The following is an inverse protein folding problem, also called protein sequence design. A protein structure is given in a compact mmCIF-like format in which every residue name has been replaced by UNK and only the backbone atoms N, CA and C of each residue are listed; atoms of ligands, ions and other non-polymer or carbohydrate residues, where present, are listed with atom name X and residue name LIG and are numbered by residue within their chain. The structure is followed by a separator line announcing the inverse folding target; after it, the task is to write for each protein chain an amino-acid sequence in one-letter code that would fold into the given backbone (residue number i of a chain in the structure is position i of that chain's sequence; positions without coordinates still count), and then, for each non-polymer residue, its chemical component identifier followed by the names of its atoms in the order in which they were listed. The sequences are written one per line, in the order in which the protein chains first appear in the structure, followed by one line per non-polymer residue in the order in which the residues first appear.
data_IF_840928287671
#
_entry.id   IF_840928287671
#
_cell.length_a   1.000
_cell.length_b   1.000
_cell.length_c   1.000
_cell.angle_alpha   90.00
_cell.angle_beta   90.00
_cell.angle_gamma   90.00
#
_symmetry.space_group_name_H-M   'P 1'
#
loop_
_entity.id
_entity.type
_entity.pdbx_description
1 polymer ?
#
# COMPACT_ATOMS: atom_id res chain seq x y z
N UNK A 1 -2.20 -0.32 -28.86
CA UNK A 1 -3.16 -1.27 -28.23
C UNK A 1 -3.58 -0.61 -26.76
N UNK A 2 -2.90 -0.23 -25.72
CA UNK A 2 -3.36 -0.28 -24.16
C UNK A 2 -4.24 1.13 -24.07
N UNK A 3 -3.66 2.24 -25.22
CA UNK A 3 -3.98 3.44 -24.83
C UNK A 3 -5.87 3.77 -25.95
N UNK A 4 -5.59 2.60 -26.50
CA UNK A 4 -7.11 3.00 -27.42
C UNK A 4 -7.90 2.08 -26.80
N UNK A 5 -7.48 0.59 -25.58
CA UNK A 5 -8.86 0.40 -24.54
C UNK A 5 -9.16 1.40 -23.66
N UNK A 6 -8.21 1.72 -23.00
CA UNK A 6 -8.17 2.95 -22.16
C UNK A 6 -9.02 4.23 -22.24
N UNK A 7 -9.10 4.59 -23.98
CA UNK A 7 -9.76 5.68 -24.32
C UNK A 7 -11.37 4.81 -24.46
N UNK A 8 -11.44 3.83 -25.01
CA UNK A 8 -12.89 2.81 -25.11
C UNK A 8 -13.55 2.72 -23.28
N UNK A 9 -12.54 2.33 -23.18
CA UNK A 9 -13.20 2.06 -21.58
C UNK A 9 -13.56 3.31 -20.44
N UNK A 10 -12.79 4.80 -20.84
CA UNK A 10 -13.63 5.62 -20.80
C UNK A 10 -14.80 6.57 -20.94
N UNK A 11 -14.76 5.97 -22.16
CA UNK A 11 -15.91 6.55 -23.08
C UNK A 11 -16.82 5.71 -22.35
N UNK A 12 -17.26 4.68 -22.37
CA UNK A 12 -18.12 3.63 -21.91
C UNK A 12 -18.34 3.72 -20.82
N UNK A 13 -17.83 4.31 -20.00
CA UNK A 13 -17.79 4.91 -18.18
C UNK A 13 -19.04 6.10 -18.38
N UNK A 14 -18.67 6.82 -18.96
CA UNK A 14 -19.37 8.41 -18.96
C UNK A 14 -21.28 7.52 -19.52
N UNK A 15 -21.56 6.47 -20.36
CA UNK A 15 -22.72 5.73 -20.27
C UNK A 15 -23.15 4.58 -19.72
N UNK A 16 -22.14 4.07 -18.66
CA UNK A 16 -22.47 3.19 -18.12
C UNK A 16 -23.55 2.72 -17.34
N UNK A 17 -24.64 1.44 -17.38
CA UNK A 17 -25.70 1.30 -16.69
C UNK A 17 -25.38 0.02 -16.02
N UNK A 18 -24.66 -0.27 -15.53
CA UNK A 18 -23.82 -0.88 -13.90
C UNK A 18 -24.64 -0.06 -13.07
N UNK A 19 -25.45 -0.67 -12.09
CA UNK A 19 -25.91 0.01 -11.16
C UNK A 19 -24.88 0.77 -9.86
N UNK A 20 -23.80 -0.36 -9.75
CA UNK A 20 -22.77 -0.19 -8.69
C UNK A 20 -21.92 0.80 -9.25
N UNK A 21 -21.68 0.64 -10.17
CA UNK A 21 -20.75 1.48 -10.89
C UNK A 21 -21.14 2.89 -11.23
N UNK A 22 -22.25 3.47 -11.43
CA UNK A 22 -23.02 4.52 -11.23
C UNK A 22 -23.12 4.74 -9.67
N UNK A 23 -23.31 4.20 -8.92
CA UNK A 23 -23.71 4.32 -7.58
C UNK A 23 -22.24 4.74 -6.67
N UNK A 24 -21.17 4.09 -7.34
CA UNK A 24 -19.59 4.47 -6.76
C UNK A 24 -19.62 5.66 -7.21
N UNK A 25 -19.44 6.10 -8.36
CA UNK A 25 -19.83 7.94 -9.05
C UNK A 25 -20.20 8.32 -8.13
N UNK A 26 -21.80 8.53 -7.88
CA UNK A 26 -22.30 9.23 -7.59
C UNK A 26 -21.96 9.84 -5.76
N UNK A 27 -21.52 8.72 -5.31
CA UNK A 27 -21.36 8.43 -3.86
C UNK A 27 -19.59 9.42 -3.81
N UNK A 28 -18.95 9.66 -4.66
CA UNK A 28 -17.96 9.98 -4.84
C UNK A 28 -17.72 11.51 -5.52
N UNK A 29 -19.28 11.92 -5.60
CA UNK A 29 -19.89 13.32 -6.20
C UNK A 29 -18.95 13.59 -7.49
N UNK A 30 -19.10 12.52 -8.08
CA UNK A 30 -18.53 12.77 -9.42
C UNK A 30 -19.61 13.06 -10.60
N UNK A 31 -19.21 13.49 -11.27
CA UNK A 31 -19.82 13.97 -12.61
C UNK A 31 -19.48 12.57 -13.85
N UNK A 32 -20.58 11.75 -14.50
CA UNK A 32 -20.20 10.58 -15.42
C UNK A 32 -19.08 11.24 -16.27
N UNK A 33 -19.50 12.29 -17.15
CA UNK A 33 -19.04 12.92 -18.16
C UNK A 33 -17.62 13.55 -18.10
N UNK A 34 -16.99 13.60 -16.36
CA UNK A 34 -15.93 14.38 -16.40
C UNK A 34 -14.90 13.28 -16.14
N UNK A 35 -15.40 12.03 -16.06
CA UNK A 35 -14.61 10.73 -15.85
C UNK A 35 -13.28 10.92 -16.70
N UNK A 36 -12.25 11.04 -16.27
CA UNK A 36 -11.33 10.73 -16.19
C UNK A 36 -10.43 9.33 -16.05
N UNK A 37 -8.44 9.42 -16.23
CA UNK A 37 -8.27 8.05 -16.00
C UNK A 37 -7.23 8.37 -14.54
N UNK A 38 -7.54 9.99 -14.12
CA UNK A 38 -7.30 10.23 -12.62
C UNK A 38 -7.97 9.84 -11.95
N UNK A 39 -9.56 10.22 -11.94
CA UNK A 39 -10.75 9.83 -11.53
C UNK A 39 -10.93 7.65 -11.41
N UNK A 40 -10.10 7.22 -11.92
CA UNK A 40 -10.18 5.28 -11.86
C UNK A 40 -8.73 5.38 -10.90
N UNK A 41 -7.74 5.76 -11.24
CA UNK A 41 -6.46 5.67 -9.94
C UNK A 41 -6.94 6.11 -9.03
N UNK A 42 -7.37 7.33 -8.69
CA UNK A 42 -7.09 7.83 -7.48
C UNK A 42 -8.35 8.56 -6.46
N UNK A 43 -9.77 8.04 -7.32
CA UNK A 43 -10.89 8.40 -6.29
C UNK A 43 -11.52 6.87 -6.01
N UNK A 44 -11.76 6.24 -7.85
CA UNK A 44 -12.92 4.90 -7.85
C UNK A 44 -11.86 4.05 -7.15
N UNK A 45 -11.07 3.66 -7.91
CA UNK A 45 -9.93 2.35 -7.45
C UNK A 45 -9.71 2.78 -6.11
N UNK A 46 -8.85 3.55 -5.36
CA UNK A 46 -9.23 3.43 -4.21
C UNK A 46 -9.80 2.98 -3.37
N UNK A 47 -11.47 2.76 -3.43
CA UNK A 47 -12.60 3.04 -2.99
C UNK A 47 -12.72 1.19 -3.00
N UNK A 48 -12.26 0.86 -4.14
CA UNK A 48 -12.71 -0.72 -4.73
C UNK A 48 -11.52 -1.42 -3.98
N UNK A 49 -10.03 -0.54 -3.73
CA UNK A 49 -9.05 -1.62 -3.02
C UNK A 49 -9.72 -1.43 -1.42
N UNK A 50 -9.94 -0.49 -0.74
CA UNK A 50 -10.01 -0.26 0.37
C UNK A 50 -10.90 -1.71 1.14
N UNK A 51 -11.61 -2.35 0.41
CA UNK A 51 -12.48 -3.64 0.64
C UNK A 51 -11.36 -4.42 1.01
N UNK A 52 -10.48 -4.57 0.07
CA UNK A 52 -10.04 -5.96 0.32
C UNK A 52 -8.95 -5.84 1.03
N UNK A 53 -8.29 -4.49 1.38
CA UNK A 53 -7.45 -4.23 2.30
C UNK A 53 -7.78 -3.92 3.76
N UNK A 54 -8.72 -3.80 4.07
CA UNK A 54 -9.42 -3.89 5.15
C UNK A 54 -10.36 -4.55 6.05
N UNK A 55 -11.35 -5.20 4.74
CA UNK A 55 -12.31 -6.15 5.09
C UNK A 55 -12.30 -7.32 4.00
N UNK A 56 -12.89 -7.02 2.97
CA UNK A 56 -12.88 -8.62 2.04
C UNK A 56 -13.50 -7.76 0.83
N UNK A 57 -12.53 -8.15 -0.17
CA UNK A 57 -12.56 -7.45 -1.57
C UNK A 57 -13.95 -8.39 -2.72
N UNK A 58 -14.48 -9.12 -1.91
CA UNK A 58 -16.12 -9.49 -1.80
C UNK A 58 -17.23 -8.27 -1.63
N UNK A 59 -17.08 -7.71 -1.44
CA UNK A 59 -17.29 -6.56 -1.16
C UNK A 59 -18.01 -5.60 -2.47
N UNK A 60 -16.67 -4.99 -3.20
CA UNK A 60 -16.47 -4.73 -4.19
C UNK A 60 -16.99 -5.39 -5.02
N UNK A 61 -16.82 -6.86 -4.95
CA UNK A 61 -17.34 -7.53 -5.92
C UNK A 61 -18.75 -7.48 -6.22
N UNK A 62 -19.31 -7.20 -5.01
CA UNK A 62 -20.74 -7.89 -4.87
C UNK A 62 -21.53 -6.14 -5.66
N UNK A 63 -20.83 -5.41 -5.25
CA UNK A 63 -21.22 -3.92 -5.90
C UNK A 63 -21.55 -3.48 -7.80
N UNK A 64 -20.74 -4.79 -8.37
CA UNK A 64 -20.65 -4.62 -9.71
C UNK A 64 -21.22 -5.80 -9.90
N UNK A 65 -21.80 -6.50 -9.16
CA UNK A 65 -23.43 -7.82 -9.42
C UNK A 65 -24.36 -7.36 -9.29
N UNK A 66 -24.37 -6.06 -8.61
CA UNK A 66 -25.66 -5.57 -7.70
C UNK A 66 -26.21 -5.36 -9.05
N UNK A 67 -27.72 -5.39 -9.16
CA UNK A 67 -29.00 -5.34 -10.15
C UNK A 67 -30.23 -4.21 -9.48
N UNK A 68 -29.87 -4.36 -8.42
CA UNK A 68 -30.96 -3.24 -7.38
C UNK A 68 -29.49 -2.38 -6.86
N UNK A 69 -30.68 -0.80 -7.62
CA UNK A 69 -30.55 0.36 -7.30
C UNK A 69 -29.74 0.85 -5.98
N UNK A 70 -30.95 0.84 -5.08
CA UNK A 70 -30.92 0.62 -3.85
C UNK A 70 -29.76 0.13 -2.89
N UNK A 71 -29.72 -1.12 -3.21
CA UNK A 71 -28.29 -1.98 -2.69
C UNK A 71 -27.25 -1.41 -3.17
N UNK A 72 -27.12 -1.23 -4.17
CA UNK A 72 -25.91 -1.14 -5.21
C UNK A 72 -25.73 0.66 -4.18
N UNK A 73 -26.12 1.43 -4.27
CA UNK A 73 -26.08 2.88 -3.46
C UNK A 73 -25.18 2.54 -1.91
N UNK A 74 -26.07 1.45 -1.15
CA UNK A 74 -25.80 0.77 0.31
C UNK A 74 -23.89 0.55 0.04
N UNK A 75 -24.01 -0.43 -0.38
CA UNK A 75 -22.56 -0.81 -0.98
C UNK A 75 -21.19 0.16 -1.57
N UNK A 76 -21.76 0.95 -2.28
CA UNK A 76 -20.77 2.01 -2.75
C UNK A 76 -20.73 2.90 -1.50
N UNK A 77 -21.82 3.14 -0.96
CA UNK A 77 -21.75 4.15 0.72
C UNK A 77 -20.70 3.84 1.36
N UNK A 78 -20.59 2.13 1.33
CA UNK A 78 -19.62 1.71 2.34
C UNK A 78 -18.02 1.50 1.48
N UNK A 79 -17.91 1.23 1.05
CA UNK A 79 -17.22 1.73 -0.09
C UNK A 79 -15.82 2.96 0.21
N UNK A 80 -17.20 3.80 0.14
CA UNK A 80 -16.44 5.35 0.19
C UNK A 80 -15.89 5.22 2.11
N UNK A 81 -16.66 4.97 2.59
CA UNK A 81 -16.32 4.93 4.03
C UNK A 81 -15.12 4.37 4.52
N UNK A 82 -15.01 2.55 3.86
CA UNK A 82 -13.67 2.02 4.06
C UNK A 82 -12.28 3.08 3.47
N UNK A 83 -12.86 3.27 2.49
CA UNK A 83 -11.40 4.28 2.07
C UNK A 83 -11.06 5.37 2.56
N UNK A 84 -12.23 6.21 3.69
CA UNK A 84 -11.90 6.73 4.26
C UNK A 84 -11.10 6.56 5.33
N UNK A 85 -11.73 6.00 6.07
CA UNK A 85 -11.08 4.95 7.30
C UNK A 85 -9.45 4.26 6.57
N UNK A 86 -9.20 3.63 5.88
CA UNK A 86 -7.68 3.33 5.56
C UNK A 86 -7.35 4.57 5.26
N UNK A 87 -7.70 6.01 4.71
CA UNK A 87 -6.83 7.21 4.54
C UNK A 87 -6.17 7.62 6.23
N UNK A 88 -7.30 7.59 7.24
CA UNK A 88 -7.03 8.23 8.55
C UNK A 88 -5.89 7.09 8.85
N UNK A 89 -6.35 5.95 8.97
CA UNK A 89 -5.27 4.79 9.39
C UNK A 89 -4.02 4.56 8.75
N UNK A 90 -3.95 5.15 7.65
CA UNK A 90 -2.94 5.42 6.38
C UNK A 90 -1.70 6.79 7.29
N UNK A 91 -2.78 7.76 7.21
CA UNK A 91 -2.30 9.39 7.66
C UNK A 91 -1.70 9.01 9.05
N UNK A 92 -2.20 8.38 10.50
CA UNK A 92 -1.62 8.10 11.41
C UNK A 92 -0.63 7.14 11.72
N UNK A 93 -0.49 5.96 10.75
CA UNK A 93 0.78 4.92 10.45
C UNK A 93 2.08 6.00 9.95
N UNK A 94 1.69 7.04 9.33
CA UNK A 94 2.79 7.70 8.74
C UNK A 94 3.51 8.82 10.10
N UNK A 95 2.42 9.12 10.50
CA UNK A 95 3.05 9.97 11.82
C UNK A 95 3.60 9.37 12.34
N UNK A 96 2.88 8.11 12.76
CA UNK A 96 3.91 7.10 14.15
C UNK A 96 5.25 6.72 13.36
N UNK A 97 5.21 6.71 12.08
CA UNK A 97 6.18 5.95 11.25
C UNK A 97 7.46 6.95 11.31
N UNK A 98 6.99 8.06 11.33
CA UNK A 98 8.03 10.05 11.00
C UNK A 98 8.33 9.93 12.02
N UNK A 99 7.82 9.79 13.30
CA UNK A 99 8.35 10.27 14.74
C UNK A 99 9.30 9.21 15.17
N UNK A 100 9.39 7.75 14.78
CA UNK A 100 10.36 7.15 14.81
C UNK A 100 11.51 7.13 13.97
N UNK A 101 11.89 7.75 12.93
CA UNK A 101 12.63 8.16 12.15
C UNK A 101 13.46 9.20 12.78
N UNK A 102 12.42 10.28 12.97
CA UNK A 102 12.93 11.13 13.90
C UNK A 102 13.79 11.13 15.27
N UNK A 103 13.40 10.10 16.28
CA UNK A 103 13.98 9.71 17.52
C UNK A 103 14.92 8.68 17.35
N UNK A 104 14.80 7.87 16.12
CA UNK A 104 15.84 7.19 15.79
C UNK A 104 17.16 8.05 15.18
N UNK A 105 18.46 7.39 15.06
CA UNK A 105 19.37 7.86 14.09
C UNK A 105 19.13 8.20 12.87
N UNK A 106 19.04 9.62 12.82
CA UNK A 106 19.28 10.19 11.33
C UNK A 106 20.46 10.19 10.34
N UNK A 107 21.25 9.42 10.64
CA UNK A 107 22.41 8.83 9.95
C UNK A 107 22.05 7.40 8.75
N UNK A 108 20.82 6.53 9.53
CA UNK A 108 20.67 5.30 8.87
C UNK A 108 20.45 5.54 7.04
N UNK A 109 20.77 4.85 6.32
CA UNK A 109 20.85 4.70 5.01
C UNK A 109 19.54 4.12 4.41
N UNK A 110 19.13 3.25 5.32
CA UNK A 110 17.77 2.05 5.52
C UNK A 110 16.82 2.28 6.53
N UNK A 111 15.78 3.12 6.60
CA UNK A 111 14.74 3.19 7.56
C UNK A 111 14.00 1.19 7.90
N UNK A 112 14.20 1.10 9.06
CA UNK A 112 13.36 -0.02 9.29
C UNK A 112 12.71 0.16 10.41
N UNK A 113 11.03 0.72 9.98
CA UNK A 113 10.06 0.80 11.19
C UNK A 113 9.37 -0.10 11.63
N UNK A 114 9.10 -0.52 12.46
CA UNK A 114 7.79 -1.42 13.43
C UNK A 114 7.13 -0.81 13.77
N UNK A 115 5.70 -0.89 13.89
CA UNK A 115 4.62 -0.61 13.89
C UNK A 115 3.53 -1.17 14.09
N UNK A 116 3.54 -2.14 15.05
CA UNK A 116 2.57 -3.02 15.97
C UNK A 116 1.28 -3.21 15.84
N UNK A 117 0.55 -2.17 15.99
CA UNK A 117 -0.53 -1.44 16.48
C UNK A 117 -1.04 -1.29 14.85
N UNK A 118 -0.19 -0.93 13.57
CA UNK A 118 -0.71 -0.51 12.36
C UNK A 118 -1.67 -1.89 11.65
N UNK A 119 -2.46 -2.05 10.91
CA UNK A 119 -2.89 -3.02 10.30
C UNK A 119 -2.26 -3.15 8.66
N UNK A 120 -1.53 -4.76 8.66
CA UNK A 120 -0.51 -5.16 7.93
C UNK A 120 -0.69 -4.74 6.40
N UNK A 121 -1.89 -4.78 5.71
CA UNK A 121 -1.93 -4.24 4.65
C UNK A 121 -1.84 -2.39 4.11
N UNK A 122 -1.51 -1.96 5.29
CA UNK A 122 -0.82 -0.16 5.10
C UNK A 122 0.58 -0.57 4.99
N UNK A 123 1.19 -1.57 5.35
CA UNK A 123 2.65 -1.01 5.59
C UNK A 123 3.37 -0.90 4.23
N UNK A 124 2.74 -1.50 3.31
CA UNK A 124 3.55 -1.14 2.20
C UNK A 124 3.20 0.15 1.53
N UNK A 125 2.06 1.31 1.99
CA UNK A 125 1.43 2.38 1.89
C UNK A 125 2.22 3.50 2.79
N UNK A 126 2.37 3.04 3.65
CA UNK A 126 3.18 3.54 4.87
C UNK A 126 4.48 3.67 4.29
N UNK A 127 5.20 2.68 3.96
CA UNK A 127 6.91 2.61 3.38
C UNK A 127 7.15 3.83 2.53
N UNK A 128 5.90 3.88 1.52
CA UNK A 128 5.83 4.59 0.09
C UNK A 128 6.04 6.16 0.49
N UNK A 129 4.80 6.41 1.41
CA UNK A 129 5.19 7.51 2.07
C UNK A 129 6.21 7.91 2.79
N UNK A 130 6.63 7.62 3.41
CA UNK A 130 8.16 7.79 4.04
C UNK A 130 9.28 7.45 3.13
N UNK A 131 9.00 6.54 2.06
CA UNK A 131 10.31 6.76 1.42
C UNK A 131 10.37 8.01 0.58
N UNK A 132 9.18 8.51 0.16
CA UNK A 132 9.04 9.78 -0.54
C UNK A 132 9.03 10.76 0.23
N UNK A 133 9.46 11.27 1.51
CA UNK A 133 9.62 11.89 2.61
C UNK A 133 10.79 12.07 2.67
N UNK A 134 12.12 10.94 3.17
CA UNK A 134 13.03 10.65 3.42
C UNK A 134 14.39 10.30 1.95
N UNK A 135 13.51 10.17 0.70
CA UNK A 135 14.28 9.84 -0.21
C UNK A 135 15.22 8.34 0.43
N UNK A 136 15.06 7.88 1.12
CA UNK A 136 15.63 6.53 1.25
C UNK A 136 14.75 5.18 1.26
N UNK A 137 15.56 3.99 0.72
CA UNK A 137 15.01 2.87 1.03
C UNK A 137 13.99 2.76 2.26
N UNK A 138 12.75 1.73 2.66
CA UNK A 138 12.20 2.50 3.72
C UNK A 138 11.06 0.04 3.68
N UNK A 139 11.59 -0.10 5.23
CA UNK A 139 10.92 -1.11 5.36
C UNK A 139 10.14 -0.54 6.47
N UNK A 140 8.57 -0.86 6.32
CA UNK A 140 7.76 -0.84 7.85
C UNK A 140 6.72 -2.31 7.53
N UNK A 141 7.44 -2.75 9.11
CA UNK A 141 6.91 -3.49 9.54
C UNK A 141 5.74 -4.01 10.48
N UNK A 142 4.87 -4.81 10.62
CA UNK A 142 3.61 -4.59 11.25
C UNK A 142 3.24 -6.14 12.08
N UNK A 143 2.62 -6.63 13.11
CA UNK A 143 2.03 -7.52 13.88
C UNK A 143 1.56 -7.96 13.21
N UNK A 144 1.51 -9.01 12.90
CA UNK A 144 0.90 -10.39 12.15
C UNK A 144 0.51 -11.36 13.14
N UNK A 145 -0.74 -12.92 12.67
CA UNK A 145 -0.91 -13.84 13.57
C UNK A 145 0.66 -14.75 13.44
N UNK A 146 1.11 -14.66 12.47
CA UNK A 146 2.32 -15.87 12.62
C UNK A 146 3.47 -15.30 13.05
N UNK A 147 3.75 -14.06 13.14
CA UNK A 147 5.05 -13.12 13.37
C UNK A 147 4.69 -11.73 13.15
N UNK A 148 5.62 -11.38 12.47
CA UNK A 148 5.56 -9.91 11.88
C UNK A 148 5.60 -10.02 10.69
N UNK A 149 4.83 -9.26 9.22
CA UNK A 149 5.00 -8.38 7.63
C UNK A 149 5.27 -7.17 7.69
N UNK A 150 6.27 -7.46 6.86
CA UNK A 150 6.51 -5.96 6.22
C UNK A 150 6.59 -6.18 4.60
N UNK A 151 6.46 -5.32 4.51
CA UNK A 151 6.65 -4.72 3.30
C UNK A 151 7.61 -2.84 2.73
N UNK A 152 8.45 -3.35 1.86
CA UNK A 152 9.70 -2.31 1.50
C UNK A 152 9.43 -1.72 0.79
N UNK A 153 9.90 -0.78 0.22
CA UNK A 153 9.86 0.57 -0.75
C UNK A 153 10.88 1.08 -1.16
N UNK A 154 11.65 1.09 -2.07
CA UNK A 154 13.42 1.49 -2.35
C UNK A 154 13.12 2.91 -3.52
N UNK A 155 14.23 2.76 -3.40
CA UNK A 155 15.01 3.97 -4.86
C UNK A 155 15.72 3.31 -5.58
N UNK A 156 15.97 4.16 -6.68
CA UNK A 156 16.96 3.44 -7.97
C UNK A 156 18.02 2.79 -7.15
N UNK A 157 19.06 3.51 -6.42
CA UNK A 157 20.05 3.17 -5.77
C UNK A 157 20.22 1.61 -5.32
N UNK A 158 19.38 0.96 -4.38
CA UNK A 158 18.85 0.30 -3.58
C UNK A 158 18.40 -0.71 -4.03
N UNK A 159 18.91 -1.74 -4.16
CA UNK A 159 17.44 -3.17 -4.77
C UNK A 159 17.12 -4.01 -3.19
N UNK A 160 16.01 -3.91 -3.09
CA UNK A 160 15.51 -4.82 -2.27
C UNK A 160 15.85 -6.13 -2.07
N UNK A 161 15.19 -6.62 -3.29
CA UNK A 161 15.26 -7.85 -3.48
C UNK A 161 16.66 -8.35 -3.26
N UNK A 162 17.52 -8.23 -3.55
CA UNK A 162 19.08 -8.07 -3.19
C UNK A 162 19.47 -8.94 -2.07
N UNK A 163 19.09 -7.06 -1.38
CA UNK A 163 19.63 -6.85 -0.10
C UNK A 163 18.72 -7.77 1.07
N UNK A 164 17.23 -8.01 0.63
CA UNK A 164 17.08 -9.28 1.33
C UNK A 164 17.52 -10.80 1.07
N UNK A 165 17.93 -11.09 0.10
CA UNK A 165 18.61 -12.30 -0.17
C UNK A 165 20.29 -12.43 0.92
N UNK A 166 20.64 -11.62 1.33
CA UNK A 166 22.18 -11.45 2.04
C UNK A 166 21.86 -11.34 3.51
N UNK A 167 20.20 -11.53 4.06
CA UNK A 167 19.65 -12.01 5.21
C UNK A 167 18.18 -12.63 5.38
N UNK A 168 18.31 -13.62 4.23
CA UNK A 168 17.54 -15.01 4.35
C UNK A 168 17.08 -15.91 4.87
N UNK A 169 17.84 -16.00 6.42
CA UNK A 169 18.00 -16.87 6.88
C UNK A 169 16.94 -16.18 8.24
N UNK A 170 16.43 -15.12 8.26
CA UNK A 170 16.08 -14.26 9.41
C UNK A 170 14.82 -14.29 8.91
N UNK A 171 14.32 -14.62 7.61
CA UNK A 171 12.42 -14.98 6.93
C UNK A 171 11.56 -16.37 7.39
N UNK A 172 10.61 -16.11 7.48
CA UNK A 172 9.72 -17.24 6.93
C UNK A 172 9.62 -17.43 5.48
N UNK A 173 9.27 -15.70 4.86
CA UNK A 173 9.06 -15.50 3.89
C UNK A 173 9.31 -14.76 3.29
N UNK A 174 9.72 -14.39 2.11
CA UNK A 174 10.39 -13.02 1.90
C UNK A 174 10.40 -13.12 -0.06
N UNK A 175 9.85 -11.72 -0.48
CA UNK A 175 10.01 -12.01 -2.10
C UNK A 175 9.66 -10.51 -2.53
N UNK A 176 10.17 -10.40 -3.70
CA UNK A 176 9.87 -9.03 -4.34
C UNK A 176 10.53 -8.49 -5.72
N UNK A 177 11.12 -7.36 -5.57
CA UNK A 177 11.53 -6.85 -7.12
C UNK A 177 12.62 -5.58 -6.05
N UNK A 178 13.56 -4.85 -7.16
CA UNK A 178 14.15 -4.20 -6.91
C UNK A 178 13.73 -2.88 -6.07
N UNK A 179 13.03 -2.45 -6.95
CA UNK A 179 11.81 -1.30 -6.00
C UNK A 179 11.03 -1.83 -5.08
N UNK A 180 10.29 -3.09 -4.45
CA UNK A 180 9.44 -2.68 -3.27
C UNK A 180 9.74 -4.60 -3.42
N UNK A 181 9.53 -4.96 -1.80
CA UNK A 181 9.66 -6.20 -1.46
C UNK A 181 8.47 -6.51 -0.17
N UNK A 182 8.25 -7.89 0.04
CA UNK A 182 7.25 -8.34 1.12
C UNK A 182 8.22 -9.64 1.83
N UNK A 183 7.96 -9.39 3.03
CA UNK A 183 8.50 -10.15 3.66
C UNK A 183 7.70 -10.85 5.36
N UNK A 184 8.31 -11.49 5.56
CA UNK A 184 7.53 -12.57 7.24
C UNK A 184 8.93 -12.77 8.10
N UNK A 185 8.58 -12.67 9.30
CA UNK A 185 9.39 -12.88 9.86
C UNK A 185 9.60 -12.90 11.75
N UNK A 186 9.65 -13.88 12.77
CA UNK A 186 9.81 -13.87 13.83
C UNK A 186 10.26 -12.57 14.12
N UNK A 187 8.92 -12.54 15.51
CA UNK A 187 9.13 -10.94 16.27
C UNK A 187 10.53 -10.78 16.82
N UNK A 188 11.31 -11.80 17.51
CA UNK A 188 12.74 -11.83 17.58
C UNK A 188 13.42 -11.17 16.42
N UNK A 189 13.62 -11.47 15.11
CA UNK A 189 14.52 -11.04 14.33
C UNK A 189 14.17 -9.85 13.49
N UNK A 190 13.00 -8.98 14.37
CA UNK A 190 13.14 -7.58 14.13
C UNK A 190 14.78 -6.91 14.23
N UNK A 191 14.79 -6.88 15.43
CA UNK A 191 16.06 -5.92 15.59
C UNK A 191 17.60 -6.23 14.81
N UNK A 192 17.26 -7.84 14.88
CA UNK A 192 18.68 -8.48 14.13
C UNK A 192 18.19 -8.00 12.40
N UNK A 193 17.55 -7.94 11.90
CA UNK A 193 17.35 -7.36 10.94
C UNK A 193 17.56 -5.81 10.39
N UNK A 194 17.08 -4.76 11.15
CA UNK A 194 17.35 -3.63 11.19
C UNK A 194 19.00 -3.30 10.93
N UNK A 195 19.64 -3.91 12.46
CA UNK A 195 21.44 -3.84 12.25
C UNK A 195 21.96 -4.56 11.07
N UNK A 196 21.76 -5.84 10.59
CA UNK A 196 22.05 -6.40 9.59
C UNK A 196 22.22 -5.41 8.06
N UNK A 197 20.67 -4.52 7.55
CA UNK A 197 20.87 -3.92 6.82
C UNK A 197 21.49 -2.71 6.85
N UNK A 198 21.81 -2.40 7.82
CA UNK A 198 22.88 -1.22 8.40
C UNK A 198 24.20 -1.21 8.24
N UNK A 199 24.63 -2.84 8.42
CA UNK A 199 26.00 -3.28 8.47
C UNK A 199 26.28 -3.73 6.60
N UNK A 200 25.44 -3.92 5.93
CA UNK A 200 25.55 -4.22 4.92
C UNK A 200 25.79 -3.14 4.34
N UNK A 201 24.64 -2.01 4.20
CA UNK A 201 25.20 -0.93 3.45
C UNK A 201 26.34 -0.28 3.72
N UNK A 202 26.96 0.18 4.75
CA UNK A 202 27.78 0.33 5.56
C UNK A 202 29.06 -0.13 4.91
N UNK A 203 28.80 -1.34 4.25
CA UNK A 203 30.15 -2.65 3.70
C UNK A 203 29.94 -2.00 2.11
N UNK A 204 28.94 -1.60 1.61
CA UNK A 204 28.53 -0.77 0.08
C UNK A 204 29.26 0.36 0.17
N UNK A 205 29.26 0.95 1.17
CA UNK A 205 29.62 2.78 0.96
C UNK A 205 31.36 2.65 1.21
N UNK A 206 32.16 1.37 1.02
CA UNK A 206 33.04 1.29 1.86
C UNK A 206 34.13 1.00 0.43
N UNK A 207 33.68 0.72 -0.03
CA UNK A 207 33.77 -0.41 -1.37
C UNK A 207 33.54 0.51 -2.99
N UNK A 208 32.83 1.82 -2.27
CA UNK A 208 32.90 2.81 -3.92
C UNK A 208 33.90 4.05 -3.07
#
# INVERSE_FOLDING_TARGET
LGDVYKRQGLKRIHTTMNPGMRALILQNKLEPEQISSYHFGFVLGPCINASGRLETAKIALNLFLQEDVKKASEIAAELVDLNAQRKDMTAEGVELAMQQVEEGNTGEKVLVVYLPDVHESLAGIIAGRIREACHKPTFVLTKSEDGVKGSGRSIEAYSMYEELCKCQELFTKFGGHPMAAGLSLPEANVEIFREKLHTEIARMFRKA
#
